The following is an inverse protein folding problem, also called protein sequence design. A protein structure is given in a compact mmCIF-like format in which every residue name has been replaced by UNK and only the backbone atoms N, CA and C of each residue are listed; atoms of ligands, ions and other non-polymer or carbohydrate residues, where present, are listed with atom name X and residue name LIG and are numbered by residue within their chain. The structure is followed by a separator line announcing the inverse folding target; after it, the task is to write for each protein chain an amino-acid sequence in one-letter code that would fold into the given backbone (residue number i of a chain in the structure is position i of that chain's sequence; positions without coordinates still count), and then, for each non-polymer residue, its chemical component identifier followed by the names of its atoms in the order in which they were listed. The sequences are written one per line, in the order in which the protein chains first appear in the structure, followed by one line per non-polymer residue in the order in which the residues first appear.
data_IF_057330446901
#
_entry.id   IF_057330446901
#
_cell.length_a   1.000
_cell.length_b   1.000
_cell.length_c   1.000
_cell.angle_alpha   90.00
_cell.angle_beta   90.00
_cell.angle_gamma   90.00
#
_symmetry.space_group_name_H-M   'P 1'
#
loop_
_entity.id
_entity.type
_entity.pdbx_description
1 polymer ?
#
# COMPACT_ATOMS: atom_id res chain seq x y z
N UNK A 1 1.30 -2.35 -6.94
CA UNK A 1 2.47 -1.02 -6.96
C UNK A 1 3.85 -1.53 -7.48
N UNK A 2 4.46 -0.69 -7.97
CA UNK A 2 5.95 -0.76 -7.42
C UNK A 2 6.11 -0.82 -5.88
N UNK A 3 7.33 -1.43 -4.82
CA UNK A 3 7.59 -1.44 -3.76
C UNK A 3 8.85 -0.82 -3.32
N UNK A 4 10.12 -1.04 -4.77
CA UNK A 4 11.23 -0.92 -4.74
C UNK A 4 12.18 -2.01 -4.19
N UNK A 5 13.11 -2.27 -3.85
CA UNK A 5 14.02 -3.46 -3.61
C UNK A 5 14.56 -3.27 -2.06
N UNK A 6 14.50 -4.68 -1.91
CA UNK A 6 14.78 -5.06 -0.67
C UNK A 6 15.52 -6.29 -0.81
N UNK A 7 16.40 -7.25 0.05
CA UNK A 7 17.04 -8.04 0.32
C UNK A 7 16.67 -8.29 1.88
N UNK A 8 16.43 -9.73 2.22
CA UNK A 8 16.17 -10.18 3.90
C UNK A 8 15.89 -11.14 4.29
N UNK A 9 16.48 -11.69 4.94
CA UNK A 9 16.05 -13.06 5.13
C UNK A 9 15.28 -12.83 6.76
N UNK A 10 13.91 -13.83 6.49
CA UNK A 10 13.36 -13.65 8.10
C UNK A 10 13.65 -15.19 8.16
N UNK A 11 13.70 -14.71 9.47
CA UNK A 11 14.78 -15.99 10.62
C UNK A 11 13.46 -16.71 11.25
N UNK A 12 13.83 -17.81 11.65
CA UNK A 12 12.99 -18.51 12.31
C UNK A 12 12.38 -17.61 13.54
N UNK A 13 11.07 -18.04 13.86
CA UNK A 13 10.27 -16.90 14.68
C UNK A 13 10.24 -15.49 13.91
N UNK A 14 10.46 -15.19 12.59
CA UNK A 14 10.41 -13.32 11.90
C UNK A 14 8.99 -13.91 11.54
N UNK A 15 8.75 -13.04 11.46
CA UNK A 15 7.18 -12.70 10.64
C UNK A 15 7.12 -11.63 9.31
N UNK A 16 6.87 -11.72 8.20
CA UNK A 16 6.23 -11.23 7.45
C UNK A 16 5.42 -10.50 7.30
N UNK A 17 5.02 -8.98 7.55
CA UNK A 17 4.40 -8.08 7.61
C UNK A 17 3.60 -7.10 6.48
N UNK A 18 2.71 -7.28 6.05
CA UNK A 18 2.20 -6.31 5.05
C UNK A 18 1.34 -5.14 5.56
N UNK A 19 1.69 -3.79 5.37
CA UNK A 19 0.48 -3.03 5.64
C UNK A 19 0.19 -1.99 4.54
N UNK A 20 -0.98 -1.68 4.15
CA UNK A 20 -2.11 -1.41 3.58
C UNK A 20 -2.66 0.01 3.97
N UNK A 21 -2.74 0.99 3.70
CA UNK A 21 -3.20 2.30 4.31
C UNK A 21 -3.36 3.25 2.42
N UNK A 22 -4.14 4.17 2.68
CA UNK A 22 -4.12 5.21 1.28
C UNK A 22 -3.41 6.56 1.69
N UNK A 23 -2.19 6.33 2.21
CA UNK A 23 -1.64 7.50 2.84
C UNK A 23 -0.54 7.22 3.44
N UNK A 24 0.56 7.61 2.94
CA UNK A 24 2.20 7.92 3.74
C UNK A 24 2.95 9.27 3.76
N UNK A 25 2.39 9.97 4.57
CA UNK A 25 2.37 11.65 4.70
C UNK A 25 3.94 11.21 5.75
N UNK A 26 4.49 12.30 5.64
CA UNK A 26 5.08 13.14 4.93
C UNK A 26 5.61 13.12 3.54
N UNK A 27 5.94 11.67 3.34
CA UNK A 27 6.41 11.25 1.99
C UNK A 27 5.87 11.49 0.86
N UNK A 28 4.19 11.32 0.87
CA UNK A 28 3.75 11.68 -0.01
C UNK A 28 2.47 12.83 0.29
N UNK A 29 2.39 13.78 -0.74
CA UNK A 29 0.60 14.77 -0.32
C UNK A 29 -0.47 14.05 -0.39
N UNK A 30 -1.16 14.57 0.96
CA UNK A 30 -2.22 13.36 0.99
C UNK A 30 -3.15 13.59 -0.19
N UNK A 31 -4.11 12.79 -0.61
CA UNK A 31 -5.14 12.84 -1.61
C UNK A 31 -6.40 13.38 -0.66
N UNK A 32 -6.66 14.54 -1.61
CA UNK A 32 -8.03 15.00 -0.62
C UNK A 32 -9.35 14.30 -1.03
N UNK A 33 -9.21 13.26 -1.60
CA UNK A 33 -10.46 12.18 -2.45
C UNK A 33 -11.62 12.84 -2.60
N UNK A 34 -11.17 14.40 -3.61
CA UNK A 34 -12.67 15.05 -4.23
C UNK A 34 -12.44 14.97 -5.57
N UNK A 35 -11.26 14.17 -6.20
CA UNK A 35 -11.09 14.18 -7.74
C UNK A 35 -10.53 15.90 -8.62
N UNK A 36 -10.86 16.33 -7.74
CA UNK A 36 -10.87 18.15 -8.33
C UNK A 36 -8.51 18.19 -8.36
N UNK A 37 -8.14 18.82 -9.12
CA UNK A 37 -6.75 18.94 -9.28
C UNK A 37 -6.61 19.41 -7.45
N UNK A 38 -5.11 18.32 -7.26
CA UNK A 38 -4.53 18.35 -6.26
C UNK A 38 -3.82 19.76 -5.46
N UNK A 39 -3.42 20.40 -6.96
CA UNK A 39 -2.40 21.53 -6.07
C UNK A 39 -3.80 23.12 -5.68
N UNK A 40 -4.94 22.83 -5.94
CA UNK A 40 -5.85 23.64 -6.04
C UNK A 40 -6.57 23.41 -5.10
N UNK A 41 -6.93 22.32 -4.36
CA UNK A 41 -8.03 22.04 -4.02
C UNK A 41 -7.86 21.84 -2.74
N UNK A 42 -8.93 22.61 -1.65
CA UNK A 42 -8.98 22.58 -0.25
C UNK A 42 -9.80 21.95 0.05
N UNK A 43 -11.18 21.58 -0.21
CA UNK A 43 -11.85 20.97 0.24
C UNK A 43 -11.42 19.52 0.59
N UNK A 44 -11.92 18.49 1.77
CA UNK A 44 -11.65 17.19 2.27
C UNK A 44 -12.50 15.93 1.85
N UNK A 45 -12.65 15.61 1.61
CA UNK A 45 -13.78 14.14 1.64
C UNK A 45 -12.89 13.22 1.83
N UNK A 46 -13.82 12.55 3.16
CA UNK A 46 -13.36 11.39 3.93
C UNK A 46 -13.89 9.87 2.52
N UNK A 47 -12.91 9.08 2.31
CA UNK A 47 -13.07 8.25 2.04
C UNK A 47 -13.34 6.82 3.02
N UNK A 48 -14.08 5.98 2.75
CA UNK A 48 -14.26 4.65 2.73
C UNK A 48 -13.39 3.50 1.81
N UNK A 49 -11.95 3.07 2.38
CA UNK A 49 -11.51 2.22 1.29
C UNK A 49 -11.92 0.60 1.63
N UNK A 50 -12.10 -0.02 0.77
CA UNK A 50 -11.76 -1.35 1.15
C UNK A 50 -11.40 -2.38 0.02
N UNK A 51 -10.35 -3.56 1.11
CA UNK A 51 -9.31 -4.18 0.32
C UNK A 51 -10.11 -5.14 -0.33
N UNK A 52 -10.37 -5.76 -1.18
CA UNK A 52 -10.86 -7.23 -1.59
C UNK A 52 -9.71 -8.07 -1.78
N UNK A 53 -9.64 -9.21 -1.15
CA UNK A 53 -8.41 -10.56 -1.16
C UNK A 53 -9.19 -11.55 -0.87
N UNK A 54 -10.49 -12.06 -1.88
CA UNK A 54 -10.91 -13.75 -1.72
C UNK A 54 -10.66 -13.92 -3.23
N UNK A 55 -11.44 -14.98 -3.35
CA UNK A 55 -10.90 -16.07 -4.39
C UNK A 55 -11.18 -15.42 -5.90
N UNK A 56 -11.95 -14.51 -5.90
CA UNK A 56 -12.27 -13.69 -7.09
C UNK A 56 -11.82 -12.69 -7.08
N UNK A 57 -11.07 -11.87 -6.06
CA UNK A 57 -10.33 -10.63 -6.44
C UNK A 57 -8.91 -11.04 -5.69
N UNK A 58 -7.68 -11.56 -6.08
CA UNK A 58 -7.18 -11.84 -5.24
C UNK A 58 -6.19 -11.33 -5.52
N UNK A 59 -6.10 -10.01 -4.72
CA UNK A 59 -4.76 -9.22 -4.44
C UNK A 59 -3.86 -9.91 -3.75
N UNK A 60 -2.28 -9.69 -3.85
CA UNK A 60 -1.29 -10.26 -3.56
C UNK A 60 -0.20 -9.36 -3.19
N UNK A 61 0.74 -9.69 -2.13
CA UNK A 61 2.51 -9.23 -2.30
C UNK A 61 2.93 -10.16 -3.44
N UNK A 62 3.64 -9.90 -3.92
CA UNK A 62 4.58 -11.01 -4.97
C UNK A 62 5.83 -10.59 -4.46
N UNK A 63 6.67 -11.84 -4.13
CA UNK A 63 8.05 -11.25 -2.92
C UNK A 63 9.22 -12.69 -4.45
N UNK A 64 10.43 -12.13 -4.83
CA UNK A 64 11.02 -12.83 -5.34
C UNK A 64 12.05 -13.59 -4.25
N UNK A 65 11.64 -15.12 -3.87
CA UNK A 65 11.99 -15.64 -3.10
C UNK A 65 13.08 -16.66 -3.57
N UNK A 66 14.22 -16.26 -3.32
CA UNK A 66 15.64 -16.78 -3.40
C UNK A 66 15.44 -18.00 -2.57
N UNK A 67 15.66 -19.42 -3.29
CA UNK A 67 15.49 -21.18 -3.21
C UNK A 67 16.89 -20.90 -2.11
N UNK A 68 17.35 -21.70 -1.17
CA UNK A 68 18.59 -21.90 -0.98
C UNK A 68 19.06 -22.86 -1.54
#
# INVERSE_FOLDING_TARGET
MDLWATSNVFLAGHQLRLEISSSNFPRFDRNLNTGEDPSQATRLLKANNTIYHDREHPSALLLPVLPQ
#
